data_IF_365700944990
#
_entry.id   IF_365700944990
#
_cell.length_a   1.000
_cell.length_b   1.000
_cell.length_c   1.000
_cell.angle_alpha   90.00
_cell.angle_beta   90.00
_cell.angle_gamma   90.00
#
_symmetry.space_group_name_H-M   'P 1'
#
loop_
_entity.id
_entity.type
_entity.pdbx_description
1 polymer ?
#
# COMPACT_ATOMS: atom_id res chain seq x y z
N UNK A 1 28.23 -8.43 -27.79
CA UNK A 1 27.28 -9.27 -26.75
C UNK A 1 27.70 -10.22 -26.42
N UNK A 2 27.82 -10.98 -25.33
CA UNK A 2 28.78 -12.24 -24.59
C UNK A 2 27.57 -13.34 -25.38
N UNK A 3 28.26 -14.15 -25.35
CA UNK A 3 27.66 -15.86 -26.30
C UNK A 3 26.59 -16.14 -25.20
N UNK A 4 26.41 -15.76 -23.85
CA UNK A 4 25.93 -15.99 -22.54
C UNK A 4 24.52 -15.68 -22.69
N UNK A 5 24.09 -14.43 -23.36
CA UNK A 5 23.35 -14.02 -23.29
C UNK A 5 22.56 -14.22 -25.06
N UNK A 6 23.14 -14.54 -25.80
CA UNK A 6 22.71 -15.15 -27.08
C UNK A 6 21.82 -16.31 -26.65
N UNK A 7 22.94 -17.51 -26.01
CA UNK A 7 22.26 -18.75 -25.57
C UNK A 7 20.67 -18.54 -24.64
N UNK A 8 20.74 -17.53 -23.49
CA UNK A 8 19.46 -17.34 -22.71
C UNK A 8 18.47 -16.84 -23.47
N UNK A 9 18.54 -16.29 -24.40
CA UNK A 9 17.67 -15.60 -25.70
C UNK A 9 16.84 -16.70 -25.85
N UNK A 10 17.82 -17.94 -26.88
CA UNK A 10 17.64 -18.79 -27.62
C UNK A 10 16.54 -19.86 -26.93
N UNK A 11 17.42 -19.34 -25.19
CA UNK A 11 16.71 -20.78 -24.09
C UNK A 11 15.10 -19.98 -24.07
N UNK A 12 15.09 -18.89 -23.74
CA UNK A 12 13.87 -18.25 -23.90
C UNK A 12 12.46 -18.17 -24.48
N UNK A 13 12.87 -18.07 -26.12
CA UNK A 13 12.11 -17.75 -26.96
C UNK A 13 11.56 -19.47 -27.22
N UNK A 14 12.28 -20.58 -26.78
CA UNK A 14 11.52 -21.70 -26.94
C UNK A 14 10.42 -21.96 -26.41
N UNK A 15 9.17 -22.46 -27.24
CA UNK A 15 7.96 -23.00 -26.74
C UNK A 15 8.04 -23.57 -25.71
N UNK A 16 9.07 -24.45 -25.59
CA UNK A 16 8.83 -25.40 -23.72
C UNK A 16 8.84 -24.62 -22.92
N UNK A 17 9.94 -23.58 -23.12
CA UNK A 17 10.22 -22.41 -21.85
C UNK A 17 9.17 -21.45 -21.83
N UNK A 18 8.35 -21.34 -22.69
CA UNK A 18 6.89 -20.50 -22.81
C UNK A 18 5.86 -20.93 -22.06
N UNK A 19 5.17 -21.72 -22.42
CA UNK A 19 4.75 -22.86 -21.73
C UNK A 19 4.70 -23.13 -20.00
N UNK A 20 6.31 -23.28 -20.06
CA UNK A 20 6.54 -23.62 -18.58
C UNK A 20 6.93 -22.26 -17.98
N UNK A 21 6.91 -21.14 -18.24
CA UNK A 21 7.22 -19.49 -17.75
C UNK A 21 5.71 -19.48 -18.02
N UNK A 22 4.21 -19.36 -18.07
CA UNK A 22 3.30 -19.22 -18.36
C UNK A 22 2.56 -19.95 -17.19
N UNK A 23 2.85 -21.51 -16.54
CA UNK A 23 2.86 -22.46 -15.69
C UNK A 23 2.82 -22.00 -14.51
N UNK A 24 4.40 -21.28 -14.62
CA UNK A 24 5.23 -20.75 -13.17
C UNK A 24 4.50 -19.62 -12.88
N UNK A 25 4.03 -18.95 -13.67
CA UNK A 25 3.19 -17.28 -13.84
C UNK A 25 1.63 -17.93 -13.07
N UNK A 26 1.11 -18.65 -13.70
CA UNK A 26 -0.33 -18.63 -12.83
C UNK A 26 0.26 -19.38 -11.74
N UNK A 27 0.90 -20.77 -11.03
CA UNK A 27 1.46 -21.46 -9.66
C UNK A 27 1.55 -19.70 -9.14
N UNK A 28 2.20 -18.83 -9.19
CA UNK A 28 2.59 -17.39 -8.52
C UNK A 28 1.18 -16.77 -8.38
N UNK A 29 0.58 -16.23 -9.51
CA UNK A 29 -0.66 -15.46 -9.01
C UNK A 29 -1.52 -15.98 -7.85
N UNK A 30 -1.68 -17.59 -7.94
CA UNK A 30 -2.50 -18.32 -7.05
C UNK A 30 -1.49 -18.03 -6.09
N UNK A 31 -0.38 -18.21 -5.64
CA UNK A 31 0.19 -18.49 -4.36
C UNK A 31 0.32 -16.83 -3.83
N UNK A 32 0.71 -15.59 -4.54
CA UNK A 32 0.33 -14.46 -3.94
C UNK A 32 -0.98 -13.84 -4.16
N UNK A 33 -2.16 -14.12 -4.88
CA UNK A 33 -3.84 -14.10 -4.63
C UNK A 33 -4.24 -14.70 -3.27
N UNK A 34 -3.50 -16.01 -2.61
CA UNK A 34 -3.53 -16.34 -1.25
C UNK A 34 -3.14 -15.60 -0.31
N UNK A 35 -1.67 -15.20 -0.15
CA UNK A 35 -0.90 -14.00 0.46
C UNK A 35 -1.98 -13.12 0.82
N UNK A 36 -2.86 -12.23 -0.50
CA UNK A 36 -2.80 -10.91 -0.05
C UNK A 36 -4.65 -11.22 0.51
N UNK A 37 -5.00 -12.10 0.22
CA UNK A 37 -6.27 -12.90 1.25
C UNK A 37 -6.38 -12.69 2.72
N UNK A 38 -4.69 -13.07 3.22
CA UNK A 38 -4.72 -13.67 4.63
C UNK A 38 -3.95 -11.98 5.23
N UNK A 39 -4.03 -10.93 4.84
CA UNK A 39 -3.49 -9.53 5.76
C UNK A 39 -3.68 -9.28 6.48
N UNK A 40 -3.26 -9.24 7.22
CA UNK A 40 -3.37 -8.68 8.70
C UNK A 40 -3.34 -7.57 8.86
N UNK A 41 -3.92 -6.11 9.26
CA UNK A 41 -3.70 -5.10 9.57
C UNK A 41 -3.52 -4.81 10.95
N UNK A 42 -2.11 -4.66 11.57
CA UNK A 42 -1.26 -4.51 13.11
C UNK A 42 -0.64 -3.15 13.42
N UNK A 43 -0.77 -2.95 14.18
CA UNK A 43 0.14 -1.92 14.32
C UNK A 43 0.89 -2.11 15.25
N UNK A 44 2.49 -2.65 15.08
CA UNK A 44 3.68 -2.83 15.97
C UNK A 44 4.09 -1.62 16.71
N UNK A 45 3.88 -1.20 17.77
CA UNK A 45 4.04 -0.09 18.52
C UNK A 45 5.03 1.24 18.30
N UNK A 46 6.29 0.28 17.32
CA UNK A 46 7.36 0.70 17.76
C UNK A 46 7.71 1.28 16.62
N UNK A 47 7.37 2.14 15.33
CA UNK A 47 7.83 2.67 14.42
C UNK A 47 6.58 3.62 13.59
N UNK A 48 6.49 4.71 14.40
CA UNK A 48 5.52 5.58 14.19
C UNK A 48 6.44 7.28 14.81
N UNK A 49 7.89 7.51 14.71
CA UNK A 49 7.64 8.65 14.89
C UNK A 49 8.70 9.27 14.19
N UNK A 50 8.35 10.21 13.38
CA UNK A 50 9.47 11.76 13.08
C UNK A 50 8.66 13.10 14.00
N UNK A 51 9.69 13.20 14.64
CA UNK A 51 9.40 14.36 15.95
C UNK A 51 8.80 15.64 15.62
N UNK A 52 8.76 16.03 14.15
CA UNK A 52 7.89 17.41 13.85
C UNK A 52 6.98 16.92 12.53
N UNK A 53 5.55 17.51 13.18
CA UNK A 53 4.39 17.35 12.39
C UNK A 53 3.57 18.19 13.19
N UNK A 54 2.69 18.65 11.97
CA UNK A 54 1.82 20.07 11.84
C UNK A 54 0.61 20.13 13.00
N UNK A 55 0.81 19.13 13.94
CA UNK A 55 -0.48 18.86 14.89
C UNK A 55 -0.17 19.24 16.36
N UNK A 56 0.97 19.50 16.75
CA UNK A 56 0.98 20.61 17.80
C UNK A 56 0.56 21.99 18.14
N UNK A 57 0.05 22.23 17.65
CA UNK A 57 -0.98 23.21 17.50
C UNK A 57 -2.36 22.69 18.06
N UNK A 58 -2.90 21.46 18.24
CA UNK A 58 -4.35 20.92 18.09
C UNK A 58 -3.44 20.00 20.33
N UNK A 59 -2.66 19.85 20.14
CA UNK A 59 -1.97 19.40 21.75
C UNK A 59 -1.84 20.61 22.26
N UNK A 60 -0.88 21.98 21.71
CA UNK A 60 -1.43 22.91 22.35
C UNK A 60 -2.69 23.41 23.06
N UNK A 61 -3.70 23.09 21.80
CA UNK A 61 -5.05 23.77 21.96
C UNK A 61 -5.17 22.99 23.05
N UNK A 62 -4.99 22.18 23.63
CA UNK A 62 -5.56 20.86 24.40
C UNK A 62 -4.49 21.19 25.47
N UNK A 63 -3.57 21.79 25.92
CA UNK A 63 -3.31 22.19 27.12
C UNK A 63 -3.14 23.86 27.27
N UNK A 64 -3.93 24.61 26.41
CA UNK A 64 -4.10 25.69 26.88
C UNK A 64 -5.28 26.44 26.72
N UNK A 65 -6.44 25.31 26.21
CA UNK A 65 -7.72 25.55 26.57
C UNK A 65 -8.13 25.23 27.48
N UNK A 66 -7.61 23.74 27.76
CA UNK A 66 -8.54 23.22 29.36
C UNK A 66 -8.09 23.54 30.55
N UNK A 67 -6.18 24.45 30.36
CA UNK A 67 -6.05 25.30 31.96
C UNK A 67 -6.44 26.59 31.84
N UNK A 68 -6.42 27.22 30.83
CA UNK A 68 -6.43 28.96 30.81
C UNK A 68 -8.25 29.30 30.38
N UNK A 69 -8.70 29.09 30.36
CA UNK A 69 -10.11 29.39 30.45
C UNK A 69 -10.90 28.91 31.39
N UNK A 70 -11.67 29.06 32.77
CA UNK A 70 -12.33 28.86 33.64
C UNK A 70 -13.85 27.84 32.69
N UNK A 71 -13.84 27.52 32.03
CA UNK A 71 -15.13 26.47 31.86
C UNK A 71 -15.01 25.13 33.04
N UNK A 72 -15.89 25.06 33.64
CA UNK A 72 -15.85 23.97 34.63
C UNK A 72 -16.35 22.47 33.66
N UNK A 73 -15.43 21.67 33.55
CA UNK A 73 -15.23 21.08 32.70
C UNK A 73 -15.04 19.64 33.83
N UNK A 74 -15.86 18.62 33.97
CA UNK A 74 -15.83 17.57 34.08
C UNK A 74 -15.21 16.32 34.13
N UNK A 75 -14.30 15.84 34.58
CA UNK A 75 -13.08 15.27 33.83
C UNK A 75 -13.47 13.85 35.00
N UNK A 76 -14.30 12.83 34.38
CA UNK A 76 -14.54 11.76 34.87
C UNK A 76 -12.78 10.72 34.34
N UNK A 77 -11.96 9.97 35.18
CA UNK A 77 -11.06 9.45 34.44
C UNK A 77 -11.51 7.41 34.85
N UNK A 78 -11.30 6.88 34.18
CA UNK A 78 -11.82 5.56 33.88
C UNK A 78 -10.76 4.77 33.40
N UNK A 79 -10.36 3.56 33.87
CA UNK A 79 -9.28 2.46 33.53
C UNK A 79 -9.76 1.49 33.11
N UNK A 80 -9.79 0.80 31.72
CA UNK A 80 -9.76 -0.66 31.20
C UNK A 80 -8.79 -1.63 31.64
N UNK A 81 -9.26 -2.70 31.51
CA UNK A 81 -8.88 -3.89 31.92
C UNK A 81 -8.80 -5.06 30.80
N UNK A 82 -7.52 -5.82 30.61
CA UNK A 82 -7.10 -6.52 29.21
C UNK A 82 -7.26 -6.09 27.70
N UNK A 83 -7.09 -4.94 27.70
CA UNK A 83 -7.00 -4.29 26.66
C UNK A 83 -4.99 -4.08 26.42
N UNK A 84 -4.91 -5.21 25.85
CA UNK A 84 -2.82 -4.83 25.68
C UNK A 84 -2.88 -4.66 24.37
N UNK A 85 -3.41 -5.08 23.32
CA UNK A 85 -2.85 -4.79 22.11
C UNK A 85 -3.87 -3.31 21.63
N UNK A 86 -3.80 -2.63 20.57
CA UNK A 86 -4.06 -0.93 20.03
C UNK A 86 -5.66 -1.81 19.36
N UNK A 87 -5.63 -2.89 18.50
CA UNK A 87 -7.12 -3.56 18.04
C UNK A 87 -7.71 -3.47 19.10
N UNK A 88 -7.46 -4.00 20.42
CA UNK A 88 -8.68 -4.46 21.38
C UNK A 88 -9.09 -2.64 22.20
N UNK A 89 -7.58 -1.90 22.00
CA UNK A 89 -8.32 -0.25 22.58
C UNK A 89 -8.88 0.14 21.75
N UNK A 90 -8.86 -0.22 20.54
CA UNK A 90 -9.66 0.63 19.46
C UNK A 90 -11.08 0.34 19.59
N UNK A 91 -11.61 -1.26 19.95
CA UNK A 91 -12.80 -1.71 20.26
C UNK A 91 -13.81 -1.15 21.22
N UNK A 92 -12.85 -1.07 22.46
CA UNK A 92 -13.13 -0.26 23.79
C UNK A 92 -13.48 0.94 23.34
N UNK A 93 -12.23 2.02 22.87
CA UNK A 93 -13.00 3.13 22.50
C UNK A 93 -13.84 3.22 21.54
N UNK A 94 -14.65 2.47 20.45
CA UNK A 94 -15.40 2.75 19.96
C UNK A 94 -16.84 2.42 20.56
N UNK A 95 -16.87 1.53 21.52
CA UNK A 95 -17.86 1.41 22.10
C UNK A 95 -18.27 2.37 23.30
N UNK A 96 -17.37 2.76 23.65
CA UNK A 96 -17.34 4.34 24.70
C UNK A 96 -18.12 5.11 24.04
N UNK A 97 -17.20 5.59 22.73
CA UNK A 97 -17.86 6.55 21.29
C UNK A 97 -19.45 6.45 21.25
N UNK A 98 -19.61 5.12 21.05
CA UNK A 98 -21.15 4.91 20.84
C UNK A 98 -22.34 5.00 21.88
N UNK A 99 -21.65 4.77 22.92
CA UNK A 99 -22.57 4.94 24.72
C UNK A 99 -22.65 6.43 24.56
N UNK A 100 -21.44 7.22 24.45
CA UNK A 100 -20.96 8.85 24.74
C UNK A 100 -22.66 9.19 23.33
N UNK A 101 -22.05 8.57 21.99
CA UNK A 101 -22.89 9.29 21.41
C UNK A 101 -25.00 8.89 21.65
N UNK A 102 -24.84 7.86 22.15
CA UNK A 102 -26.12 7.42 22.73
C UNK A 102 -26.98 8.79 23.89
N UNK A 103 -25.97 9.21 24.67
CA UNK A 103 -25.96 10.53 25.26
C UNK A 103 -25.71 11.88 25.30
N UNK A 104 -25.74 12.24 23.92
CA UNK A 104 -25.40 13.61 23.51
C UNK A 104 -26.18 14.84 23.77
N UNK A 105 -27.46 14.31 24.60
CA UNK A 105 -27.63 15.76 25.58
C UNK A 105 -26.46 16.39 26.76
N UNK A 106 -25.57 15.12 26.90
CA UNK A 106 -24.53 15.88 28.17
C UNK A 106 -23.35 15.95 27.41
N UNK A 107 -23.30 16.31 25.75
CA UNK A 107 -21.88 16.43 25.65
C UNK A 107 -20.66 16.47 25.53
N UNK A 108 -20.74 14.71 25.46
CA UNK A 108 -19.31 14.14 26.34
C UNK A 108 -18.33 13.79 25.45
N UNK A 109 -17.45 14.34 25.20
CA UNK A 109 -15.91 13.46 24.36
C UNK A 109 -14.89 12.88 25.29
N UNK A 110 -14.70 11.21 24.76
CA UNK A 110 -13.71 10.58 25.43
C UNK A 110 -12.35 10.82 24.76
N UNK A 111 -11.77 11.16 25.46
CA UNK A 111 -10.24 11.58 25.64
C UNK A 111 -9.58 10.23 26.52
N UNK A 112 -8.82 9.82 25.51
CA UNK A 112 -7.45 8.61 26.11
C UNK A 112 -6.18 9.55 24.94
N UNK A 113 -4.86 9.68 25.98
CA UNK A 113 -3.87 9.94 25.45
C UNK A 113 -3.26 9.47 24.44
N UNK A 114 -3.43 7.87 23.86
CA UNK A 114 -2.63 7.39 22.88
C UNK A 114 -4.19 7.09 21.74
N UNK A 115 -5.61 7.54 21.93
CA UNK A 115 -6.49 7.66 21.08
C UNK A 115 -6.18 7.88 19.57
N UNK A 116 -5.46 9.01 19.20
CA UNK A 116 -4.21 8.72 18.11
C UNK A 116 -4.29 7.33 16.99
N UNK A 117 -3.73 7.15 17.79
CA UNK A 117 -2.95 5.41 17.26
C UNK A 117 -4.22 4.46 17.13
N UNK A 118 -5.10 4.07 17.93
CA UNK A 118 -6.11 3.49 17.67
C UNK A 118 -7.08 4.10 16.42
N UNK A 119 -7.07 5.41 16.85
CA UNK A 119 -8.09 5.98 15.55
C UNK A 119 -7.39 5.93 14.02
N UNK A 120 -5.66 5.65 13.98
CA UNK A 120 -5.44 5.35 12.80
C UNK A 120 -5.07 4.21 12.33
N UNK A 121 -5.96 3.03 13.15
CA UNK A 121 -5.60 1.31 12.39
C UNK A 121 -7.15 1.65 11.36
N UNK A 122 -8.38 2.36 12.00
CA UNK A 122 -9.19 2.84 11.06
C UNK A 122 -9.06 3.37 9.96
N UNK A 123 -8.00 4.10 9.91
CA UNK A 123 -7.80 4.70 8.18
C UNK A 123 -6.68 4.04 7.56
N UNK A 124 -5.79 3.38 8.09
CA UNK A 124 -4.85 2.15 7.12
C UNK A 124 -5.70 1.89 6.22
N UNK A 125 -7.00 0.87 6.46
CA UNK A 125 -6.99 0.18 4.82
C UNK A 125 -7.59 0.73 4.19
N UNK A 126 -9.10 1.46 4.31
CA UNK A 126 -9.75 2.36 3.14
C UNK A 126 -8.50 3.36 2.57
N UNK A 127 -7.41 4.09 3.43
CA UNK A 127 -6.33 4.81 2.53
C UNK A 127 -5.87 3.89 1.90
N UNK A 128 -5.46 2.89 2.13
CA UNK A 128 -4.14 2.27 1.63
C UNK A 128 -5.01 1.47 0.27
N UNK A 129 -6.17 1.52 0.11
CA UNK A 129 -6.79 0.66 -0.72
C UNK A 129 -7.45 1.68 -1.93
N UNK A 130 -7.59 2.78 -1.26
CA UNK A 130 -7.78 3.93 -1.87
C UNK A 130 -6.46 4.29 -3.30
N UNK A 131 -5.28 4.41 -2.64
CA UNK A 131 -4.12 5.12 -2.99
C UNK A 131 -3.44 4.49 -3.87
N UNK A 132 -3.77 3.07 -3.79
CA UNK A 132 -2.79 2.17 -4.60
C UNK A 132 -4.09 1.61 -5.97
N UNK A 133 -5.79 1.94 -5.52
CA UNK A 133 -6.06 2.07 -6.83
C UNK A 133 -6.00 3.08 -7.77
N UNK A 134 -5.74 4.16 -7.44
CA UNK A 134 -5.41 5.63 -7.76
C UNK A 134 -4.13 5.61 -8.19
N UNK A 135 -3.73 4.95 -7.90
CA UNK A 135 -1.65 4.31 -8.24
C UNK A 135 -1.77 3.84 -9.33
N UNK A 136 -2.74 2.75 -9.27
CA UNK A 136 -2.28 1.67 -10.54
C UNK A 136 -3.09 2.83 -11.58
N UNK A 137 -4.07 3.33 -11.60
CA UNK A 137 -4.96 4.34 -12.40
C UNK A 137 -4.28 4.99 -13.31
N UNK A 138 -3.53 6.07 -12.43
CA UNK A 138 -2.31 6.70 -13.00
C UNK A 138 -1.25 6.55 -13.46
N UNK A 139 0.06 5.06 -13.30
CA UNK A 139 0.44 4.04 -13.96
C UNK A 139 -0.39 3.65 -15.23
N UNK A 140 -1.21 3.11 -15.43
CA UNK A 140 -2.05 3.06 -16.82
C UNK A 140 -2.32 4.33 -18.01
N UNK A 141 -2.76 5.35 -17.26
CA UNK A 141 -2.90 6.50 -17.96
C UNK A 141 -1.39 6.79 -18.37
N UNK A 142 -0.05 7.18 -17.62
CA UNK A 142 0.80 7.24 -17.87
C UNK A 142 1.69 6.19 -19.17
N UNK A 143 1.04 4.94 -19.13
CA UNK A 143 1.73 4.06 -19.92
C UNK A 143 1.16 4.04 -20.91
N UNK A 144 -0.17 4.63 -20.80
CA UNK A 144 -1.15 4.83 -22.23
C UNK A 144 -0.83 6.10 -23.13
N UNK A 145 -0.31 6.77 -22.49
CA UNK A 145 0.66 8.35 -23.06
C UNK A 145 1.62 8.05 -23.83
N UNK A 146 2.55 7.36 -23.21
CA UNK A 146 4.08 6.59 -23.78
C UNK A 146 3.93 5.79 -24.67
N UNK A 147 3.19 4.77 -25.01
CA UNK A 147 3.28 4.02 -25.58
C UNK A 147 2.17 4.09 -26.84
N UNK A 148 2.66 4.01 -28.23
CA UNK A 148 1.47 4.09 -29.09
C UNK A 148 0.45 2.71 -29.85
N UNK A 149 1.33 1.18 -28.96
CA UNK A 149 0.48 0.29 -29.50
C UNK A 149 -0.47 -0.31 -28.02
N UNK A 150 -1.60 -0.70 -28.76
CA UNK A 150 -2.53 -1.44 -27.12
C UNK A 150 -2.27 -2.54 -26.43
N UNK A 151 -1.82 -3.03 -27.72
CA UNK A 151 -1.05 -4.39 -27.74
C UNK A 151 -0.28 -4.63 -26.16
N UNK A 152 1.15 -3.19 -26.79
CA UNK A 152 1.72 -3.35 -25.61
C UNK A 152 1.42 -2.62 -24.43
N UNK A 153 0.52 -1.90 -24.38
CA UNK A 153 -0.46 -1.26 -23.07
C UNK A 153 -0.92 -2.54 -22.19
N UNK A 154 -1.28 -3.31 -23.06
CA UNK A 154 -2.37 -4.19 -21.86
C UNK A 154 -1.28 -5.56 -21.66
N UNK A 155 -0.35 -5.86 -22.03
CA UNK A 155 0.77 -6.26 -21.58
C UNK A 155 1.64 -6.03 -20.38
N UNK A 156 1.91 -5.02 -20.76
CA UNK A 156 2.51 -3.72 -19.77
C UNK A 156 1.90 -3.69 -18.03
N UNK A 157 0.56 -3.29 -18.50
CA UNK A 157 -0.36 -3.41 -17.21
C UNK A 157 -0.66 -4.32 -16.75
N UNK A 158 -0.61 -5.53 -17.13
CA UNK A 158 -1.22 -7.44 -16.70
C UNK A 158 0.76 -7.18 -15.87
N UNK A 159 1.66 -6.79 -16.36
CA UNK A 159 2.69 -7.18 -15.74
C UNK A 159 3.29 -6.16 -14.35
N UNK A 160 2.69 -4.69 -14.73
CA UNK A 160 2.45 -3.86 -13.55
C UNK A 160 1.80 -4.53 -12.48
N UNK A 161 0.49 -5.32 -12.60
CA UNK A 161 -0.22 -5.81 -11.37
C UNK A 161 0.39 -6.91 -11.10
N UNK A 162 0.79 -7.96 -12.02
CA UNK A 162 1.79 -8.92 -11.48
C UNK A 162 2.53 -8.67 -10.56
N UNK A 163 3.39 -7.62 -11.16
CA UNK A 163 4.38 -7.80 -9.77
C UNK A 163 4.18 -7.04 -8.59
N UNK A 164 3.28 -6.13 -8.37
CA UNK A 164 2.58 -5.60 -7.27
C UNK A 164 1.62 -6.86 -6.67
N UNK A 165 0.91 -7.47 -7.25
CA UNK A 165 0.17 -8.60 -6.67
C UNK A 165 0.78 -9.74 -5.67
N UNK A 166 2.71 -9.60 -6.17
CA UNK A 166 3.54 -10.59 -5.68
C UNK A 166 4.00 -9.63 -4.65
N UNK A 167 3.97 -8.15 -4.29
CA UNK A 167 4.86 -7.70 -3.91
C UNK A 167 3.64 -7.50 -2.11
N UNK A 168 2.63 -7.64 -2.38
CA UNK A 168 1.58 -7.41 -1.75
C UNK A 168 1.39 -9.29 -0.91
N UNK A 169 1.60 -9.95 -1.68
CA UNK A 169 1.44 -11.54 -1.43
C UNK A 169 2.64 -11.89 -0.23
N UNK A 170 3.85 -11.36 -0.85
CA UNK A 170 4.76 -11.67 0.07
C UNK A 170 4.82 -11.09 1.28
N UNK A 171 4.28 -9.90 1.18
CA UNK A 171 3.82 -9.12 2.30
C UNK A 171 3.23 -9.76 3.61
N UNK A 172 2.01 -10.65 3.12
CA UNK A 172 1.62 -10.86 3.75
C UNK A 172 2.40 -12.66 4.18
N UNK A 173 3.15 -12.88 3.74
CA UNK A 173 3.62 -14.72 3.95
C UNK A 173 5.10 -14.43 4.57
N UNK A 174 5.52 -13.43 4.93
CA UNK A 174 6.41 -12.62 5.36
C UNK A 174 5.76 -12.15 6.86
N UNK A 175 4.23 -12.58 7.01
CA UNK A 175 3.01 -11.76 8.66
C UNK A 175 3.52 -10.41 8.90
N UNK A 176 4.12 -9.70 7.82
CA UNK A 176 3.47 -8.01 7.75
C UNK A 176 3.02 -7.32 7.68
N UNK A 177 2.15 -6.90 9.30
CA UNK A 177 0.74 -6.43 9.14
C UNK A 177 0.80 -5.13 8.11
N UNK A 178 -0.27 -4.79 8.12
CA UNK A 178 -0.37 -3.55 7.17
C UNK A 178 -0.33 -2.16 7.91
N UNK A 179 0.86 -0.92 7.98
CA UNK A 179 1.16 -0.28 8.43
C UNK A 179 1.63 0.76 7.71
N UNK A 180 1.86 2.14 8.26
CA UNK A 180 1.40 3.13 7.23
C UNK A 180 3.07 3.06 6.52
N UNK A 181 4.27 2.41 7.11
CA UNK A 181 5.60 2.11 6.78
C UNK A 181 5.35 1.41 5.37
N UNK A 182 4.63 0.04 5.52
CA UNK A 182 4.15 -1.16 4.52
C UNK A 182 3.74 -0.94 3.56
N UNK A 183 2.22 0.47 4.11
CA UNK A 183 1.67 1.25 2.63
C UNK A 183 2.72 1.89 1.78
N UNK A 184 3.80 2.57 2.12
CA UNK A 184 4.62 3.55 1.86
C UNK A 184 5.48 2.81 0.73
N UNK A 185 6.39 1.82 1.59
CA UNK A 185 6.85 0.83 0.19
C UNK A 185 6.15 0.10 -0.29
N UNK A 186 5.44 -0.35 -0.20
CA UNK A 186 4.57 -0.82 -1.60
C UNK A 186 3.87 0.35 -2.34
N UNK A 187 3.64 1.74 -2.15
CA UNK A 187 3.67 2.51 -3.23
C UNK A 187 4.70 2.67 -4.16
N UNK A 188 6.09 2.39 -3.33
CA UNK A 188 7.30 2.68 -3.80
C UNK A 188 7.43 1.51 -4.86
N UNK A 189 7.45 0.66 -4.60
CA UNK A 189 7.59 -0.77 -5.37
C UNK A 189 6.36 -0.34 -6.97
N UNK A 190 5.42 0.12 -6.57
CA UNK A 190 4.90 0.50 -7.77
C UNK A 190 5.21 1.42 -8.35
N UNK A 191 6.00 2.02 -8.45
CA UNK A 191 6.63 2.94 -8.68
C UNK A 191 7.94 2.50 -9.14
N UNK A 192 8.44 1.72 -9.00
CA UNK A 192 9.91 1.32 -9.31
C UNK A 192 9.06 0.08 -10.72
N UNK A 193 7.92 -0.84 -10.48
CA UNK A 193 7.62 -1.49 -11.56
C UNK A 193 7.07 -1.21 -13.08
N UNK A 194 7.02 0.45 -12.84
CA UNK A 194 6.37 1.28 -13.83
C UNK A 194 7.09 1.62 -14.69
N UNK A 195 8.74 2.13 -13.66
CA UNK A 195 9.89 2.78 -14.28
C UNK A 195 10.87 1.28 -14.74
N UNK A 196 11.00 0.35 -14.43
CA UNK A 196 11.20 -1.10 -15.18
C UNK A 196 10.62 -1.34 -16.73
N UNK A 197 9.16 -1.01 -16.08
CA UNK A 197 8.47 -1.62 -17.35
C UNK A 197 8.69 -0.84 -18.67
N UNK A 198 8.39 1.00 -18.70
CA UNK A 198 8.53 1.61 -19.51
C UNK A 198 9.96 1.79 -20.51
N UNK A 199 11.13 1.94 -19.17
CA UNK A 199 12.68 1.55 -19.63
C UNK A 199 12.68 0.13 -20.76
N UNK A 200 12.24 -1.10 -20.48
CA UNK A 200 12.13 -2.09 -21.11
C UNK A 200 11.28 -1.76 -22.61
N UNK A 201 10.05 -1.17 -22.61
CA UNK A 201 9.35 -0.92 -23.56
C UNK A 201 9.98 -0.18 -24.62
N UNK A 202 10.47 0.98 -23.96
CA UNK A 202 11.24 1.96 -24.99
C UNK A 202 12.79 1.19 -25.71
N UNK A 203 13.26 0.75 -24.58
CA UNK A 203 14.39 -0.74 -25.58
C UNK A 203 13.89 -1.38 -26.74
N UNK A 204 12.60 -1.85 -26.34
CA UNK A 204 12.09 -2.63 -27.54
C UNK A 204 11.70 -2.04 -28.62
N UNK A 205 10.95 -1.02 -28.45
CA UNK A 205 10.69 -0.08 -29.25
C UNK A 205 12.05 0.60 -30.48
N UNK A 206 12.93 1.42 -29.59
CA UNK A 206 13.74 1.47 -30.09
C UNK A 206 14.75 0.54 -31.28
N UNK A 207 14.47 -0.88 -30.82
CA UNK A 207 15.38 -2.03 -31.35
C UNK A 207 14.33 -2.48 -31.92
N UNK A 208 13.16 -2.47 -32.08
CA UNK A 208 11.99 -2.39 -33.45
C UNK A 208 12.29 -1.79 -34.89
N UNK A 209 12.48 -0.25 -34.27
CA UNK A 209 12.76 0.62 -35.49
C UNK A 209 13.82 0.52 -36.56
N UNK A 210 15.02 -0.40 -35.70
CA UNK A 210 16.51 -0.62 -36.19
C UNK A 210 15.88 -1.51 -37.07
N UNK A 211 15.41 -2.78 -36.75
CA UNK A 211 15.26 -3.52 -37.82
C UNK A 211 14.53 -3.99 -38.58
N UNK A 212 13.47 -2.84 -38.32
CA UNK A 212 12.48 -2.14 -39.71
C UNK A 212 13.13 -1.54 -40.51
N UNK A 213 14.45 -0.85 -40.10
CA UNK A 213 14.80 0.32 -41.39
C UNK A 213 16.01 -0.91 -42.22
N UNK A 214 16.19 -1.94 -41.63
CA UNK A 214 17.49 -3.24 -41.75
C UNK A 214 16.54 -4.06 -43.11
N UNK A 215 15.06 -3.96 -43.11
CA UNK A 215 14.54 -4.82 -43.52
C UNK A 215 14.07 -4.02 -45.45
N UNK A 216 14.82 -2.52 -45.19
CA UNK A 216 13.98 -1.68 -46.47
C UNK A 216 15.25 -1.81 -47.29
N UNK A 217 16.67 -2.18 -46.65
CA UNK A 217 18.08 -2.40 -47.40
C UNK A 217 18.33 -3.45 -47.42
#
# INVERSE_FOLDING_TARGET
MSKFVDIWVDVSLSNVMRVFTVLVLMAYWTYSAYGVAQINVGLTSEKLLAYDSPLLPFVKIQRDIIFREGGQKFFFSTGFKNAVEWSDRLTVLQEWRTIAKQFSHFNVTIYEPFSMYSDQLLTIVPVTKSTVIFAFGCMAVVLMIFTPCLTTIITSTLSILSINLGVFGALSHWEIDLDPISMATTLMAIGFSVDFIAHITFHYYKGSISVSFLKIF
#
